data_IF_307833987429
#
_entry.id   IF_307833987429
#
_cell.length_a   1.000
_cell.length_b   1.000
_cell.length_c   1.000
_cell.angle_alpha   90.00
_cell.angle_beta   90.00
_cell.angle_gamma   90.00
#
_symmetry.space_group_name_H-M   'P 1'
#
loop_
_entity.id
_entity.type
_entity.pdbx_description
1 polymer ?
#
# COMPACT_ATOMS: atom_id res chain seq x y z
N UNK A 1 -12.58 24.18 -22.19
CA UNK A 1 -11.48 23.87 -23.03
C UNK A 1 -11.98 24.03 -24.61
N UNK A 2 -11.16 25.00 -25.25
CA UNK A 2 -11.73 24.98 -27.07
C UNK A 2 -10.81 23.74 -27.48
N UNK A 3 -11.92 22.80 -28.12
CA UNK A 3 -11.91 21.49 -28.91
C UNK A 3 -10.42 21.87 -30.07
N UNK A 4 -10.24 23.01 -30.32
CA UNK A 4 -9.50 23.52 -31.36
C UNK A 4 -7.76 23.23 -30.62
N UNK A 5 -7.91 23.69 -29.52
CA UNK A 5 -6.05 23.78 -28.60
C UNK A 5 -5.77 22.06 -28.30
N UNK A 6 -7.05 21.41 -28.25
CA UNK A 6 -6.72 19.65 -28.13
C UNK A 6 -6.24 18.94 -29.30
N UNK A 7 -6.74 19.57 -30.31
CA UNK A 7 -6.31 18.80 -31.51
C UNK A 7 -4.85 19.35 -32.39
N UNK A 8 -4.56 21.03 -31.03
CA UNK A 8 -3.01 21.43 -32.13
C UNK A 8 -2.10 20.64 -31.23
N UNK A 9 -2.45 20.58 -29.70
CA UNK A 9 -1.67 19.75 -29.12
C UNK A 9 -1.34 18.57 -29.59
N UNK A 10 -2.27 17.82 -29.97
CA UNK A 10 -2.02 16.34 -30.74
C UNK A 10 -1.26 16.42 -31.70
N UNK A 11 -1.49 17.09 -32.64
CA UNK A 11 -0.96 17.33 -34.18
C UNK A 11 0.63 17.79 -33.49
N UNK A 12 0.79 18.75 -32.68
CA UNK A 12 2.49 18.85 -32.16
C UNK A 12 3.26 17.23 -31.74
N UNK A 13 2.01 16.80 -30.52
CA UNK A 13 2.85 15.52 -30.17
C UNK A 13 3.41 14.53 -30.93
N UNK A 14 2.90 14.97 -32.54
CA UNK A 14 2.49 13.62 -33.24
C UNK A 14 1.86 12.41 -33.06
N UNK A 15 0.45 12.84 -32.75
CA UNK A 15 -0.43 11.76 -31.82
C UNK A 15 -0.56 11.07 -33.67
N UNK A 16 -0.74 11.66 -34.68
CA UNK A 16 -1.51 11.14 -35.80
C UNK A 16 -0.74 10.71 -36.96
N UNK A 17 0.55 11.03 -36.34
CA UNK A 17 2.02 10.78 -37.30
C UNK A 17 2.26 9.14 -37.32
N UNK A 18 3.30 8.55 -38.32
CA UNK A 18 3.35 7.43 -38.39
C UNK A 18 4.68 7.31 -36.87
N UNK A 19 5.08 6.51 -36.33
CA UNK A 19 5.48 6.30 -34.77
C UNK A 19 7.25 6.60 -35.15
N UNK A 20 7.08 5.73 -36.94
CA UNK A 20 8.72 5.98 -36.89
C UNK A 20 9.11 7.36 -37.22
N UNK A 21 8.62 8.53 -37.66
CA UNK A 21 8.70 9.80 -37.70
C UNK A 21 8.19 10.66 -36.31
N UNK A 22 8.30 9.95 -35.37
CA UNK A 22 8.31 10.95 -34.07
C UNK A 22 9.50 10.51 -33.08
N UNK A 23 10.17 11.40 -32.90
CA UNK A 23 11.38 10.67 -32.66
C UNK A 23 11.14 10.51 -30.91
N UNK A 24 10.38 11.10 -30.06
CA UNK A 24 9.92 11.12 -28.88
C UNK A 24 9.41 8.46 -28.75
N UNK A 25 8.96 8.68 -29.76
CA UNK A 25 8.33 6.98 -29.51
C UNK A 25 9.63 5.99 -30.00
N UNK A 26 10.87 6.66 -30.09
CA UNK A 26 12.02 5.79 -29.99
C UNK A 26 12.47 5.65 -28.66
N UNK A 27 12.37 6.44 -28.10
CA UNK A 27 12.91 6.15 -26.96
C UNK A 27 12.18 5.00 -25.75
N UNK A 28 13.19 3.77 -25.75
CA UNK A 28 12.81 2.67 -24.88
C UNK A 28 12.95 2.98 -23.14
N UNK A 29 12.15 2.13 -22.95
CA UNK A 29 11.68 1.75 -21.92
C UNK A 29 12.87 2.03 -20.46
N UNK A 30 13.89 1.64 -20.76
CA UNK A 30 15.18 1.34 -20.48
C UNK A 30 15.95 2.08 -19.90
N UNK A 31 15.38 4.05 -20.30
CA UNK A 31 15.05 5.12 -19.90
C UNK A 31 14.99 5.19 -18.46
N UNK A 32 13.93 4.91 -18.56
CA UNK A 32 13.06 4.75 -16.74
C UNK A 32 13.95 4.43 -16.04
N UNK A 33 14.04 5.00 -15.06
CA UNK A 33 14.97 4.82 -13.87
C UNK A 33 16.10 4.33 -14.36
N UNK A 34 16.75 4.79 -15.08
CA UNK A 34 18.14 4.94 -15.76
C UNK A 34 19.45 5.50 -14.87
N UNK A 35 20.30 4.93 -14.67
CA UNK A 35 21.47 5.61 -13.81
C UNK A 35 21.58 7.05 -14.03
N UNK A 36 21.15 7.32 -14.90
CA UNK A 36 21.01 9.22 -15.06
C UNK A 36 20.17 10.13 -15.18
N UNK A 37 19.00 9.00 -14.99
CA UNK A 37 17.92 9.72 -14.47
C UNK A 37 17.75 9.60 -12.80
N UNK A 38 18.28 8.78 -12.48
CA UNK A 38 18.47 8.64 -10.79
C UNK A 38 19.06 9.37 -10.21
N UNK A 39 20.37 9.77 -11.08
CA UNK A 39 20.94 10.59 -10.54
C UNK A 39 20.94 12.18 -10.85
N UNK A 40 19.88 12.32 -11.97
CA UNK A 40 19.37 13.70 -12.21
C UNK A 40 18.40 14.01 -10.93
N UNK A 41 17.50 13.24 -10.93
CA UNK A 41 16.43 13.14 -9.70
C UNK A 41 17.20 13.62 -8.07
N UNK A 42 18.39 13.10 -8.23
CA UNK A 42 18.85 13.38 -6.61
C UNK A 42 19.86 15.01 -6.86
N UNK A 43 20.41 15.26 -8.06
CA UNK A 43 20.72 16.34 -8.34
C UNK A 43 19.52 17.44 -7.73
N UNK A 44 18.68 17.30 -8.60
CA UNK A 44 17.53 18.18 -8.54
C UNK A 44 16.62 18.35 -7.02
N UNK A 45 16.72 17.28 -6.49
CA UNK A 45 16.59 16.96 -5.11
C UNK A 45 17.36 17.66 -4.24
N UNK A 46 19.10 17.87 -4.70
CA UNK A 46 19.77 18.29 -3.46
C UNK A 46 19.27 20.11 -4.13
N UNK A 47 19.52 20.85 -5.06
CA UNK A 47 19.22 21.80 -5.14
C UNK A 47 17.83 22.51 -5.07
N UNK A 48 16.83 21.84 -5.39
CA UNK A 48 15.68 22.66 -4.56
C UNK A 48 15.12 22.53 -2.58
N UNK A 49 16.36 22.11 -2.20
CA UNK A 49 16.68 22.52 -0.71
C UNK A 49 16.85 23.87 -0.45
N UNK A 50 16.23 25.02 0.44
CA UNK A 50 16.56 25.85 0.71
C UNK A 50 16.89 25.66 2.38
N UNK A 51 17.47 25.98 3.05
CA UNK A 51 17.74 26.32 4.13
C UNK A 51 17.55 27.67 4.84
N UNK A 52 16.79 27.97 5.64
CA UNK A 52 16.16 29.40 5.66
C UNK A 52 16.48 29.78 6.95
N UNK A 53 17.42 28.91 8.16
CA UNK A 53 18.08 29.16 9.26
C UNK A 53 19.26 28.49 9.80
N UNK A 54 19.89 28.55 10.18
CA UNK A 54 21.29 27.80 10.85
C UNK A 54 21.67 28.03 12.08
N UNK A 55 21.05 28.47 13.09
CA UNK A 55 21.50 28.72 14.45
C UNK A 55 22.78 28.10 15.10
N UNK A 56 23.61 28.79 15.26
CA UNK A 56 24.95 28.59 15.76
C UNK A 56 25.60 27.76 14.86
N UNK A 57 25.49 28.11 13.60
CA UNK A 57 26.23 26.95 12.24
C UNK A 57 25.99 25.50 12.83
N UNK A 58 25.21 25.17 13.17
CA UNK A 58 25.07 23.56 13.74
C UNK A 58 25.07 22.39 12.27
N UNK A 59 24.51 23.16 11.12
CA UNK A 59 24.57 22.21 9.85
C UNK A 59 25.79 22.84 8.62
N UNK A 60 25.73 21.82 8.26
CA UNK A 60 26.49 20.62 8.39
C UNK A 60 26.42 19.47 9.49
N UNK A 61 26.10 18.67 10.26
CA UNK A 61 26.28 18.22 11.35
C UNK A 61 27.83 17.54 11.28
N UNK A 62 28.50 17.35 12.51
CA UNK A 62 29.76 17.38 12.70
C UNK A 62 29.69 15.68 12.01
N UNK A 63 30.64 15.23 11.37
CA UNK A 63 31.19 13.91 11.38
C UNK A 63 31.61 12.91 12.79
N UNK A 64 31.89 13.62 13.58
CA UNK A 64 31.77 13.13 15.08
C UNK A 64 30.78 12.61 15.65
N UNK A 65 29.18 12.85 15.02
CA UNK A 65 28.37 12.52 15.50
C UNK A 65 27.99 10.97 15.53
N UNK A 66 27.39 10.43 16.84
CA UNK A 66 27.47 9.03 16.97
C UNK A 66 26.10 8.15 17.14
N UNK A 67 25.29 9.02 17.70
CA UNK A 67 23.96 8.57 17.94
C UNK A 67 22.85 10.02 17.01
N UNK A 68 21.75 9.69 16.56
CA UNK A 68 20.66 10.64 16.19
C UNK A 68 19.13 9.59 16.20
N UNK A 69 18.51 10.57 16.90
CA UNK A 69 17.45 9.66 16.87
C UNK A 69 16.18 10.31 15.82
N UNK A 70 15.65 9.69 14.90
CA UNK A 70 14.91 10.25 13.82
C UNK A 70 13.10 9.95 14.29
N UNK A 71 12.64 11.13 14.35
CA UNK A 71 11.30 11.07 15.02
C UNK A 71 9.95 11.68 13.38
N UNK A 72 8.91 10.82 14.01
CA UNK A 72 7.90 11.03 12.82
C UNK A 72 7.43 10.11 12.09
N UNK A 73 6.18 10.33 11.82
CA UNK A 73 5.94 9.15 10.95
C UNK A 73 5.95 9.20 9.52
N UNK A 74 6.28 10.25 8.79
CA UNK A 74 6.53 10.27 7.55
C UNK A 74 8.50 9.44 7.37
N UNK A 75 9.41 9.64 8.54
CA UNK A 75 10.60 9.36 8.18
C UNK A 75 10.80 7.98 7.86
N UNK A 76 10.05 6.82 7.70
CA UNK A 76 10.18 5.89 7.22
C UNK A 76 8.99 4.95 6.32
N UNK A 77 8.31 6.21 6.01
CA UNK A 77 7.17 5.78 4.74
C UNK A 77 7.98 5.92 3.66
N UNK A 78 8.21 4.83 3.33
CA UNK A 78 8.69 4.78 0.75
C UNK A 78 7.29 5.05 0.86
N UNK A 79 5.68 4.72 0.55
CA UNK A 79 4.67 5.21 0.08
C UNK A 79 4.23 6.66 -0.16
N UNK A 80 4.44 7.49 1.44
CA UNK A 80 4.78 8.80 1.26
C UNK A 80 5.20 9.56 0.19
N UNK A 81 6.63 9.08 -0.34
CA UNK A 81 7.29 9.49 -1.21
C UNK A 81 6.81 9.54 -2.61
N UNK A 82 6.04 8.61 -3.37
CA UNK A 82 5.25 8.34 -4.22
C UNK A 82 4.92 9.79 -4.96
N UNK A 83 3.98 10.26 -4.05
CA UNK A 83 2.87 11.24 -4.14
C UNK A 83 1.85 10.66 -4.93
N UNK A 84 0.96 11.51 -5.87
CA UNK A 84 -0.33 11.64 -6.59
C UNK A 84 -0.06 10.88 -7.97
N UNK A 85 -0.58 10.15 -8.64
CA UNK A 85 -0.48 9.86 -9.93
C UNK A 85 0.72 9.13 -10.31
N UNK A 86 1.92 8.79 -9.73
CA UNK A 86 3.41 8.66 -9.53
C UNK A 86 3.28 7.04 -9.69
N UNK A 87 4.06 6.55 -10.89
CA UNK A 87 4.47 4.77 -11.24
C UNK A 87 5.74 4.85 -9.38
N UNK A 88 5.58 3.40 -9.68
CA UNK A 88 5.97 2.51 -8.30
C UNK A 88 7.31 2.91 -8.57
N UNK A 89 8.52 3.49 -8.11
CA UNK A 89 9.71 3.43 -8.15
C UNK A 89 10.44 1.62 -8.10
N UNK A 90 11.51 1.31 -8.18
CA UNK A 90 12.11 -0.08 -8.01
C UNK A 90 12.95 0.71 -6.76
N UNK A 91 13.11 1.62 -6.63
CA UNK A 91 13.78 2.11 -5.20
C UNK A 91 13.55 3.15 -4.40
N UNK A 92 12.69 3.24 -3.60
CA UNK A 92 12.80 4.51 -2.58
C UNK A 92 13.56 4.64 -2.18
N UNK A 93 14.00 5.53 -1.30
CA UNK A 93 15.03 5.76 -0.04
C UNK A 93 14.05 6.81 0.99
N UNK A 94 14.45 6.22 2.17
CA UNK A 94 13.41 7.01 2.87
C UNK A 94 14.18 7.61 4.19
N UNK A 95 13.90 9.13 4.64
CA UNK A 95 14.84 9.67 5.10
C UNK A 95 15.24 8.96 6.32
N UNK A 96 15.01 7.89 7.13
CA UNK A 96 15.71 6.58 8.04
C UNK A 96 16.78 6.46 8.01
N UNK A 97 16.75 5.80 5.92
CA UNK A 97 17.62 4.94 5.70
C UNK A 97 18.84 5.92 5.22
N UNK A 98 18.45 7.49 4.39
CA UNK A 98 18.95 8.48 3.93
C UNK A 98 20.26 8.47 5.09
N UNK A 99 19.59 8.89 6.15
CA UNK A 99 20.32 8.77 7.66
C UNK A 99 21.26 7.78 7.83
N UNK A 100 20.83 6.61 8.10
CA UNK A 100 21.33 5.37 8.33
C UNK A 100 22.99 5.11 7.63
N UNK A 101 22.53 4.97 6.10
CA UNK A 101 23.58 5.31 5.17
C UNK A 101 24.54 5.87 5.47
N UNK A 102 24.40 7.52 5.72
CA UNK A 102 25.61 8.51 6.65
C UNK A 102 26.18 8.19 7.35
N UNK A 103 25.54 7.47 8.41
CA UNK A 103 26.34 7.15 10.25
C UNK A 103 26.20 5.37 9.78
N UNK A 104 27.23 4.86 9.21
CA UNK A 104 27.19 3.34 9.31
C UNK A 104 27.60 2.87 10.56
N UNK A 105 28.59 3.41 11.48
CA UNK A 105 29.18 3.34 12.34
C UNK A 105 28.79 4.02 14.10
N UNK A 106 27.55 4.91 13.57
CA UNK A 106 26.48 5.00 14.34
C UNK A 106 25.06 4.42 14.74
N UNK A 107 24.68 4.20 15.90
CA UNK A 107 23.30 4.23 16.38
C UNK A 107 22.17 4.96 16.07
N UNK A 108 21.33 4.97 15.08
CA UNK A 108 19.91 5.20 14.49
C UNK A 108 18.55 5.12 15.48
N UNK A 109 18.26 5.88 16.37
CA UNK A 109 17.04 5.35 16.99
C UNK A 109 16.16 5.60 15.63
N UNK A 110 14.99 4.83 15.86
CA UNK A 110 13.71 5.49 15.17
C UNK A 110 12.15 5.38 15.98
N UNK A 111 11.70 5.93 16.09
CA UNK A 111 10.58 6.23 16.68
C UNK A 111 9.43 7.26 15.91
N UNK A 112 8.09 6.19 15.20
CA UNK A 112 6.77 7.18 14.94
C UNK A 112 6.47 8.41 15.22
N UNK A 113 6.52 8.00 16.65
CA UNK A 113 5.68 9.37 17.98
C UNK A 113 4.59 9.43 18.18
N UNK A 114 3.98 9.38 16.58
CA UNK A 114 2.18 9.80 16.45
C UNK A 114 2.00 9.41 15.05
N UNK A 115 0.98 9.55 14.87
CA UNK A 115 -0.53 9.21 13.51
C UNK A 115 -0.28 10.18 13.14
N UNK A 116 -0.92 10.08 11.55
CA UNK A 116 -1.40 11.54 10.73
C UNK A 116 -2.46 12.25 11.19
N UNK A 117 -3.85 11.54 12.07
CA UNK A 117 -4.43 12.02 12.73
C UNK A 117 -4.75 11.24 14.36
N UNK A 118 -5.61 12.43 14.78
CA UNK A 118 -5.75 11.81 16.16
C UNK A 118 -7.10 10.69 16.13
N UNK A 119 -6.26 9.36 16.01
CA UNK A 119 -7.32 8.35 15.30
C UNK A 119 -7.73 8.16 17.31
N UNK A 120 -8.84 7.22 17.17
CA UNK A 120 -9.31 6.54 18.79
C UNK A 120 -8.25 4.99 18.39
N UNK A 121 -7.32 4.85 19.22
CA UNK A 121 -6.47 3.61 19.81
C UNK A 121 -7.65 2.53 19.14
N UNK A 122 -7.09 2.09 17.88
CA UNK A 122 -7.61 0.55 17.21
C UNK A 122 -6.76 -0.49 17.61
N UNK A 123 -7.51 -0.69 18.45
CA UNK A 123 -6.84 -2.81 18.50
C UNK A 123 -7.74 -3.59 17.46
N UNK A 124 -6.49 -4.38 17.09
CA UNK A 124 -6.88 -5.22 15.90
C UNK A 124 -7.19 -6.65 16.75
N UNK A 125 -8.04 -7.36 16.39
CA UNK A 125 -8.34 -8.53 17.33
C UNK A 125 -7.59 -9.47 16.27
N UNK A 126 -7.52 -9.41 15.60
CA UNK A 126 -6.41 -10.26 14.66
C UNK A 126 -5.84 -11.84 15.55
N UNK A 127 -5.73 -11.45 16.25
CA UNK A 127 -4.30 -12.59 17.24
C UNK A 127 -6.00 -13.21 17.75
N UNK A 128 -7.08 -13.23 17.32
CA UNK A 128 -8.13 -14.03 18.07
C UNK A 128 -8.77 -14.85 16.54
N UNK A 129 -8.34 -14.48 15.48
CA UNK A 129 -8.14 -15.31 14.13
C UNK A 129 -7.60 -16.23 14.04
N UNK A 130 -7.84 -16.98 13.90
CA UNK A 130 -7.64 -18.67 13.49
C UNK A 130 -8.12 -19.34 12.47
N UNK A 131 -7.40 -20.55 11.49
CA UNK A 131 -7.94 -20.91 10.64
C UNK A 131 -6.94 -22.61 10.47
N UNK A 132 -7.82 -23.54 11.00
CA UNK A 132 -7.31 -25.14 11.09
C UNK A 132 -5.86 -24.71 12.10
N UNK A 133 -6.34 -23.92 12.71
CA UNK A 133 -5.39 -24.23 14.46
C UNK A 133 -4.04 -23.51 14.40
N UNK A 134 -3.88 -22.70 13.15
CA UNK A 134 -3.22 -21.33 12.76
C UNK A 134 -3.93 -20.21 12.77
N UNK A 135 -2.86 -19.41 13.49
CA UNK A 135 -3.24 -17.61 13.49
C UNK A 135 -3.48 -17.32 12.19
N UNK A 136 -4.41 -16.36 11.64
CA UNK A 136 -4.91 -16.08 11.22
C UNK A 136 -5.85 -16.88 9.99
N UNK A 137 -6.09 -16.25 8.68
CA UNK A 137 -7.14 -16.65 7.62
C UNK A 137 -6.18 -17.63 6.18
N UNK A 138 -7.21 -18.81 5.86
CA UNK A 138 -6.62 -19.34 4.98
C UNK A 138 -7.30 -18.60 3.81
N UNK A 139 -6.21 -18.62 2.24
CA UNK A 139 -6.81 -17.61 1.57
C UNK A 139 -7.01 -18.43 0.36
N UNK A 140 -8.04 -18.41 -0.70
CA UNK A 140 -7.84 -19.31 -1.72
C UNK A 140 -8.78 -18.15 -2.75
N UNK A 141 -7.81 -17.92 -4.00
CA UNK A 141 -7.62 -17.00 -5.16
C UNK A 141 -8.14 -17.76 -6.75
N UNK A 142 -9.13 -17.18 -7.16
CA UNK A 142 -9.53 -17.19 -8.76
C UNK A 142 -8.90 -16.23 -9.66
N UNK A 143 -8.60 -17.10 -10.70
CA UNK A 143 -8.22 -15.54 -11.86
C UNK A 143 -9.59 -15.41 -12.62
N UNK A 144 -10.45 -15.04 -11.66
CA UNK A 144 -12.05 -14.30 -12.29
C UNK A 144 -12.47 -13.47 -11.08
N UNK A 145 -13.56 -12.76 -11.22
CA UNK A 145 -14.04 -12.04 -10.19
C UNK A 145 -15.52 -12.62 -9.77
N UNK A 146 -15.26 -14.11 -10.12
CA UNK A 146 -16.79 -14.76 -9.56
C UNK A 146 -16.66 -15.41 -8.65
N UNK A 147 -15.80 -15.43 -8.09
CA UNK A 147 -14.93 -16.68 -7.43
C UNK A 147 -15.24 -18.33 -8.06
N UNK A 148 -15.47 -18.03 -9.07
CA UNK A 148 -15.95 -19.27 -9.86
C UNK A 148 -14.82 -20.39 -10.45
N UNK A 149 -15.03 -21.57 -10.50
CA UNK A 149 -13.86 -22.75 -11.50
C UNK A 149 -13.04 -23.15 -10.09
N UNK A 150 -11.72 -23.69 -10.58
CA UNK A 150 -10.68 -24.29 -9.81
C UNK A 150 -9.99 -23.23 -9.49
N UNK A 151 -9.74 -23.11 -8.05
CA UNK A 151 -8.67 -22.52 -7.57
C UNK A 151 -7.50 -22.42 -8.12
N UNK A 152 -6.75 -21.16 -8.32
CA UNK A 152 -5.19 -20.96 -8.70
C UNK A 152 -4.50 -20.85 -8.03
N UNK A 153 -4.36 -20.39 -6.50
CA UNK A 153 -3.88 -20.56 -5.53
C UNK A 153 -4.46 -20.69 -4.07
N UNK A 154 -4.08 -21.19 -3.40
CA UNK A 154 -4.10 -21.41 -2.17
C UNK A 154 -3.12 -21.27 -1.30
N UNK A 155 -3.28 -20.43 0.06
CA UNK A 155 -2.14 -19.81 0.74
C UNK A 155 -2.78 -19.20 2.25
N UNK A 156 -1.62 -19.54 3.53
CA UNK A 156 -2.41 -18.93 4.72
C UNK A 156 -1.87 -17.70 5.23
N UNK A 157 -2.06 -16.49 5.52
CA UNK A 157 -2.09 -15.57 5.91
C UNK A 157 -1.84 -15.12 7.17
N UNK A 158 -0.79 -15.08 7.81
CA UNK A 158 -0.53 -15.12 9.29
C UNK A 158 -0.29 -13.41 9.74
N UNK A 159 -0.45 -12.49 8.93
CA UNK A 159 -0.59 -11.11 9.35
C UNK A 159 -2.14 -10.42 9.20
N UNK A 160 -1.98 -9.22 9.74
CA UNK A 160 -3.62 -8.62 8.68
C UNK A 160 -3.52 -8.60 7.52
N UNK A 161 -4.96 -8.91 6.84
CA UNK A 161 -4.83 -8.63 5.68
C UNK A 161 -4.68 -7.18 5.69
N UNK A 162 -3.88 -6.74 4.67
CA UNK A 162 -3.49 -5.16 4.65
C UNK A 162 -2.53 -5.11 3.22
N UNK A 163 -3.63 -5.40 2.42
CA UNK A 163 -3.25 -5.41 0.56
C UNK A 163 -3.45 -3.79 -0.17
N UNK A 164 -2.16 -3.03 -0.03
CA UNK A 164 -2.25 -1.94 -0.74
C UNK A 164 -0.88 -2.23 -1.75
N UNK A 165 -1.73 -2.98 -3.14
CA UNK A 165 -0.42 -3.39 -4.17
C UNK A 165 -0.79 -2.28 -5.57
N UNK A 166 -1.55 -1.06 -5.22
CA UNK A 166 -1.78 -0.46 -6.13
C UNK A 166 -1.52 -0.78 -7.67
N UNK A 167 -2.28 -2.15 -7.62
CA UNK A 167 -2.10 -2.63 -8.76
C UNK A 167 -0.96 -3.27 -9.59
N UNK A 168 -0.03 -3.32 -8.85
CA UNK A 168 1.48 -3.64 -9.19
C UNK A 168 1.96 -5.15 -8.91
N UNK A 169 1.24 -5.32 -7.71
CA UNK A 169 1.60 -6.80 -7.09
C UNK A 169 0.65 -8.15 -7.50
N UNK A 170 0.86 -8.84 -7.67
CA UNK A 170 0.18 -10.33 -7.35
C UNK A 170 0.10 -10.84 -6.16
N UNK A 171 -0.80 -10.60 -5.65
CA UNK A 171 -1.60 -11.50 -4.21
C UNK A 171 -0.60 -13.06 -4.20
N UNK A 172 -0.25 -13.83 -5.31
CA UNK A 172 0.11 -15.17 -4.90
C UNK A 172 1.07 -15.49 -6.25
N UNK A 173 1.96 -16.16 -6.32
CA UNK A 173 2.38 -17.43 -7.79
C UNK A 173 1.07 -17.41 -8.14
N UNK A 174 0.79 -17.41 -9.68
CA UNK A 174 -0.60 -18.27 -10.59
C UNK A 174 -1.60 -16.74 -10.51
N UNK A 175 -1.93 -15.80 -8.80
CA UNK A 175 -2.99 -15.18 -8.95
C UNK A 175 -2.40 -14.40 -10.50
N UNK A 176 -3.30 -13.99 -11.34
CA UNK A 176 -3.66 -12.40 -12.15
C UNK A 176 -3.41 -11.30 -11.35
N UNK A 177 -2.76 -10.43 -12.14
CA UNK A 177 -2.76 -8.54 -11.39
C UNK A 177 -4.00 -8.45 -11.60
N UNK A 178 -4.83 -8.46 -12.36
CA UNK A 178 -6.13 -8.11 -12.58
C UNK A 178 -7.09 -9.10 -12.74
N UNK A 179 -8.06 -8.70 -12.55
CA UNK A 179 -9.35 -10.05 -12.88
C UNK A 179 -9.30 -10.90 -12.27
N UNK A 180 -9.41 -10.93 -10.55
CA UNK A 180 -8.85 -12.18 -9.75
C UNK A 180 -9.86 -11.97 -8.56
N UNK A 181 -10.00 -12.80 -7.85
CA UNK A 181 -11.25 -12.71 -6.90
C UNK A 181 -10.29 -13.64 -5.46
N UNK A 182 -10.50 -13.39 -4.47
CA UNK A 182 -9.98 -14.32 -3.02
C UNK A 182 -11.13 -14.46 -2.30
N UNK A 183 -10.97 -15.24 -1.66
CA UNK A 183 -12.14 -15.49 0.00
C UNK A 183 -10.80 -15.94 0.89
N UNK A 184 -11.19 -15.37 2.25
CA UNK A 184 -10.18 -15.34 3.26
C UNK A 184 -11.53 -15.61 4.29
N UNK A 185 -10.85 -17.26 4.84
CA UNK A 185 -11.34 -17.99 5.90
C UNK A 185 -11.04 -17.67 7.63
N UNK A 186 -11.81 -17.14 8.06
CA UNK A 186 -10.76 -17.85 9.99
C UNK A 186 -12.23 -18.18 10.46
N UNK A 187 -12.06 -18.26 11.89
CA UNK A 187 -12.67 -18.58 12.97
C UNK A 187 -11.91 -17.42 13.69
N UNK A 188 -12.94 -16.50 14.48
CA UNK A 188 -12.69 -15.60 15.11
C UNK A 188 -13.32 -16.47 16.68
N UNK A 189 -12.23 -16.29 17.35
CA UNK A 189 -12.99 -16.41 18.97
C UNK A 189 -12.41 -15.33 19.78
N UNK A 190 -13.62 -14.54 20.48
CA UNK A 190 -13.37 -13.27 21.34
C UNK A 190 -12.38 -13.66 22.67
N UNK A 191 -11.87 -12.85 23.28
CA UNK A 191 -10.91 -13.36 24.51
C UNK A 191 -12.04 -12.56 25.40
N UNK A 192 -13.48 -11.55 25.95
CA UNK A 192 -14.05 -10.83 26.15
C UNK A 192 -15.25 -10.74 25.69
N UNK A 193 -16.55 -10.44 25.95
CA UNK A 193 -17.59 -10.51 25.52
C UNK A 193 -17.60 -8.81 25.06
N UNK A 194 -18.62 -8.27 23.72
CA UNK A 194 -18.59 -6.78 24.20
C UNK A 194 -18.85 -6.68 22.37
N UNK A 195 -19.53 -5.48 22.12
CA UNK A 195 -19.43 -5.13 20.39
C UNK A 195 -17.56 -4.89 20.05
N UNK A 196 -17.59 -5.95 18.72
CA UNK A 196 -16.61 -5.34 18.21
C UNK A 196 -16.82 -5.34 16.86
N UNK A 197 -16.14 -3.91 16.31
CA UNK A 197 -16.81 -3.82 14.88
C UNK A 197 -15.70 -4.33 13.70
N UNK A 198 -15.96 -4.92 12.80
CA UNK A 198 -14.94 -5.40 11.69
C UNK A 198 -15.43 -4.41 10.58
N UNK A 199 -14.25 -3.90 10.23
CA UNK A 199 -13.85 -2.74 9.40
C UNK A 199 -13.21 -3.23 7.90
N UNK A 200 -14.14 -2.96 7.04
CA UNK A 200 -13.31 -3.23 6.01
C UNK A 200 -13.16 -2.20 5.46
N UNK A 201 -12.33 -2.01 3.84
CA UNK A 201 -11.61 -1.01 2.67
C UNK A 201 -10.91 -1.45 1.76
N UNK A 202 -11.87 -1.73 0.74
CA UNK A 202 -11.56 -2.66 -0.19
C UNK A 202 -11.83 -1.46 -1.47
N UNK A 203 -11.18 -2.26 -2.44
CA UNK A 203 -11.03 -1.37 -4.16
C UNK A 203 -10.90 -2.52 -4.98
N UNK A 204 -11.42 -3.15 -5.55
CA UNK A 204 -13.19 -3.35 -5.85
C UNK A 204 -14.10 -3.27 -4.80
N UNK A 205 -14.80 -4.78 -5.14
CA UNK A 205 -15.54 -5.34 -4.47
C UNK A 205 -15.30 -6.15 -2.78
N UNK A 206 -16.64 -6.47 -2.43
CA UNK A 206 -15.76 -6.94 -1.57
C UNK A 206 -17.26 -7.53 -0.30
N UNK A 207 -17.40 -8.77 0.13
CA UNK A 207 -18.29 -9.15 0.67
C UNK A 207 -18.18 -9.96 2.59
N UNK A 208 -18.72 -9.19 3.35
CA UNK A 208 -18.54 -10.25 4.50
C UNK A 208 -19.72 -10.99 4.85
N UNK A 209 -19.14 -12.09 5.79
CA UNK A 209 -20.30 -12.96 6.04
C UNK A 209 -19.95 -13.84 7.42
N UNK A 210 -20.15 -13.34 8.20
CA UNK A 210 -20.26 -14.34 9.72
C UNK A 210 -21.25 -15.42 10.17
N UNK A 211 -20.60 -16.55 10.07
CA UNK A 211 -21.51 -17.81 10.34
C UNK A 211 -22.81 -17.93 9.33
N UNK A 212 -21.78 -17.78 8.10
CA UNK A 212 -22.65 -18.20 7.01
C UNK A 212 -23.94 -17.14 6.61
N UNK A 213 -23.85 -15.94 7.12
CA UNK A 213 -25.29 -14.58 7.19
C UNK A 213 -24.39 -13.88 5.95
N UNK A 214 -24.77 -13.10 5.02
CA UNK A 214 -23.83 -12.12 4.43
C UNK A 214 -23.94 -10.79 5.15
N UNK A 215 -23.91 -10.35 5.35
CA UNK A 215 -23.91 -8.74 6.84
C UNK A 215 -23.69 -7.80 6.21
N UNK A 216 -22.81 -7.97 5.07
CA UNK A 216 -22.52 -7.04 4.21
C UNK A 216 -22.04 -7.26 2.39
N UNK A 217 -22.50 -6.22 2.01
CA UNK A 217 -22.13 -6.66 0.50
C UNK A 217 -22.05 -5.54 -0.52
N UNK A 218 -20.93 -5.22 -1.17
CA UNK A 218 -20.82 -4.31 -2.09
C UNK A 218 -19.72 -4.84 -3.38
N UNK A 219 -20.57 -5.91 -4.16
CA UNK A 219 -19.75 -6.49 -5.02
C UNK A 219 -19.98 -5.37 -6.45
N UNK A 220 -19.53 -4.68 -6.77
CA UNK A 220 -19.26 -3.76 -7.44
C UNK A 220 -18.02 -3.13 -7.93
N UNK A 221 -17.34 -2.77 -8.90
CA UNK A 221 -16.27 -1.69 -9.42
C UNK A 221 -16.54 -0.27 -8.54
N UNK A 222 -15.73 0.34 -7.84
CA UNK A 222 -15.51 1.88 -7.48
C UNK A 222 -14.35 1.87 -7.14
N UNK A 223 -14.62 2.96 -6.61
CA UNK A 223 -13.34 3.74 -5.71
C UNK A 223 -13.35 3.25 -4.57
N UNK A 224 -11.90 3.24 -3.49
CA UNK A 224 -11.90 2.44 -2.14
C UNK A 224 -13.04 2.73 -1.44
N UNK A 225 -13.78 2.12 -0.47
CA UNK A 225 -14.64 2.62 0.03
C UNK A 225 -14.50 1.48 1.78
N UNK A 226 -14.60 2.20 2.68
CA UNK A 226 -14.63 1.88 4.24
C UNK A 226 -16.05 1.69 4.60
N UNK A 227 -16.34 0.36 5.00
CA UNK A 227 -17.64 -0.11 5.97
C UNK A 227 -17.38 -0.71 7.00
N UNK A 228 -18.35 -0.64 7.86
CA UNK A 228 -18.36 -1.10 9.24
C UNK A 228 -19.19 -2.03 9.96
N UNK A 229 -19.02 -3.24 9.65
CA UNK A 229 -20.01 -3.87 10.72
C UNK A 229 -20.09 -4.17 12.03
N UNK A 230 -21.08 -4.22 13.14
CA UNK A 230 -20.80 -4.26 14.58
C UNK A 230 -21.12 -5.23 14.69
N UNK A 231 -20.50 -6.72 14.91
CA UNK A 231 -20.94 -7.67 15.91
C UNK A 231 -21.16 -8.01 17.88
N UNK A 232 -21.85 -8.22 18.23
CA UNK A 232 -22.00 -8.37 19.36
C UNK A 232 -21.17 -9.80 19.58
N UNK A 233 -20.35 -9.22 20.36
CA UNK A 233 -19.07 -11.10 20.42
C UNK A 233 -19.41 -11.25 22.05
N UNK A 234 -19.38 -12.79 22.08
CA UNK A 234 -19.68 -13.68 23.54
C UNK A 234 -18.18 -14.29 24.00
N UNK A 235 -17.59 -14.20 24.41
CA UNK A 235 -16.57 -14.23 24.86
C UNK A 235 -16.51 -16.29 24.70
N UNK A 236 -15.19 -16.50 23.87
CA UNK A 236 -15.28 -17.80 23.98
C UNK A 236 -16.26 -18.59 22.74
N UNK A 237 -17.00 -17.70 22.20
CA UNK A 237 -18.16 -18.26 21.14
C UNK A 237 -17.02 -18.18 19.90
N UNK A 238 -17.18 -19.11 19.12
CA UNK A 238 -16.45 -19.30 17.40
C UNK A 238 -17.03 -18.92 16.74
N UNK A 239 -17.27 -17.65 16.31
CA UNK A 239 -17.67 -16.96 14.84
C UNK A 239 -17.13 -17.37 13.36
N UNK A 240 -17.44 -18.21 12.60
CA UNK A 240 -17.10 -18.06 11.23
C UNK A 240 -16.80 -17.12 10.30
N UNK A 241 -15.76 -16.53 9.97
CA UNK A 241 -15.54 -15.31 9.45
C UNK A 241 -15.11 -15.65 8.00
N UNK A 242 -16.10 -15.05 6.88
CA UNK A 242 -15.32 -15.15 5.74
C UNK A 242 -15.52 -13.91 4.95
N UNK A 243 -14.20 -13.52 4.26
CA UNK A 243 -14.57 -11.90 3.63
C UNK A 243 -13.63 -12.65 2.34
N UNK A 244 -14.72 -12.00 1.03
CA UNK A 244 -14.39 -12.23 -0.54
C UNK A 244 -14.33 -10.89 -0.93
N UNK A 245 -13.43 -10.87 -1.88
CA UNK A 245 -12.89 -10.07 -3.08
C UNK A 245 -12.81 -9.89 -4.17
N UNK A 246 -12.89 -8.86 -4.88
CA UNK A 246 -12.39 -8.89 -6.11
C UNK A 246 -11.35 -7.99 -6.66
#
# INVERSE_FOLDING_TARGET
MNRFSVYCARFQLGMFDDNTLVSWSKIPYSVVESKEHVAKALEMARKSMVLLTNKNNILPLSKSVRKVAVLGPNANDSVMLWANYNGFPTKSVTILEGIKSKLPEGTVYYEKGCDFVNTQTVFSYFDCCSYDGKKGFKATFWNNKELEGEAVAVGHFSEPLNFGNGGNTVFMPGVNLHDFSARFESVYTPKESGEVSFIISADDGSRLFIDGEEVYSEWHNGATREKMYNLNAVKGKAYKVVLEYF
#
